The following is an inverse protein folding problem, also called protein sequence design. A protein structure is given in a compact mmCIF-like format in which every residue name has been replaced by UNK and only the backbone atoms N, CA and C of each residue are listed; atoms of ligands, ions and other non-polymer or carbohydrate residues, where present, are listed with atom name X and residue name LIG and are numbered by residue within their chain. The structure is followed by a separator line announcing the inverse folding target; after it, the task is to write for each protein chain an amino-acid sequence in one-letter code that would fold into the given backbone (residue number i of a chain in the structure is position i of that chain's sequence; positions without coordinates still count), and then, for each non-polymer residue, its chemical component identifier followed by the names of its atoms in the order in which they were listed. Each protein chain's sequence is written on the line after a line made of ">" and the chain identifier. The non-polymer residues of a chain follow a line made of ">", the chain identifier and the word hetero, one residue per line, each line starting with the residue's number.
data_IF_671347287796
#
_entry.id   IF_671347287796
#
_cell.length_a   1.000
_cell.length_b   1.000
_cell.length_c   1.000
_cell.angle_alpha   90.00
_cell.angle_beta   90.00
_cell.angle_gamma   90.00
#
_symmetry.space_group_name_H-M   'P 1'
#
loop_
_entity.id
_entity.type
_entity.pdbx_description
1 polymer ?
#
# COMPACT_ATOMS: atom_id res chain seq x y z
N UNK A 1 -22.54 10.36 5.36
CA UNK A 1 -21.42 10.09 4.59
C UNK A 1 -22.49 9.13 3.98
N UNK A 2 -21.80 9.66 2.35
CA UNK A 2 -22.91 8.70 1.42
C UNK A 2 -22.51 7.41 1.54
N UNK A 3 -21.56 6.59 1.89
CA UNK A 3 -21.51 5.35 1.76
C UNK A 3 -22.26 4.42 2.43
N UNK A 4 -23.25 5.55 3.81
CA UNK A 4 -24.00 5.17 4.63
C UNK A 4 -25.23 4.02 3.78
N UNK A 5 -25.98 4.88 2.32
CA UNK A 5 -26.71 4.54 1.44
C UNK A 5 -26.27 3.53 0.63
N UNK A 6 -24.77 3.75 -0.01
CA UNK A 6 -24.08 2.36 -0.95
C UNK A 6 -24.48 1.05 -0.81
N UNK A 7 -24.59 0.51 -1.99
CA UNK A 7 -24.53 -1.01 -2.09
C UNK A 7 -22.82 -1.06 -2.26
N UNK A 8 -22.36 -2.20 -1.83
CA UNK A 8 -20.77 -2.11 -2.23
C UNK A 8 -21.03 -2.98 -3.54
N UNK A 9 -19.71 -2.51 -4.01
CA UNK A 9 -19.24 -2.95 -5.85
C UNK A 9 -17.73 -3.17 -5.67
N UNK A 10 -17.96 -4.57 -6.34
CA UNK A 10 -15.92 -4.96 -6.56
C UNK A 10 -15.39 -4.04 -7.53
N UNK A 11 -16.32 -3.86 -8.57
CA UNK A 11 -16.05 -3.36 -9.75
C UNK A 11 -15.75 -1.92 -9.57
N UNK A 12 -16.04 -1.36 -8.56
CA UNK A 12 -16.05 -0.32 -8.22
C UNK A 12 -14.63 0.53 -7.33
N UNK A 13 -14.30 -0.61 -6.56
CA UNK A 13 -13.07 -0.86 -6.38
C UNK A 13 -12.09 -1.34 -7.12
N UNK A 14 -11.93 -1.98 -8.18
CA UNK A 14 -10.81 -2.52 -9.59
C UNK A 14 -10.90 -1.40 -10.08
N UNK A 15 -11.69 -0.97 -10.17
CA UNK A 15 -11.40 0.42 -10.74
C UNK A 15 -10.55 1.69 -10.25
N UNK A 16 -10.75 1.85 -9.00
CA UNK A 16 -9.90 3.00 -8.38
C UNK A 16 -8.06 2.39 -8.71
N UNK A 17 -8.42 0.88 -8.45
CA UNK A 17 -6.93 0.17 -8.44
C UNK A 17 -6.55 0.32 -9.85
N UNK A 18 -7.09 0.32 -11.61
CA UNK A 18 -6.62 -0.07 -12.55
C UNK A 18 -6.20 1.58 -12.73
N UNK A 19 -7.26 2.58 -12.27
CA UNK A 19 -6.71 4.10 -12.35
C UNK A 19 -5.13 4.24 -11.97
N UNK A 20 -5.08 3.84 -10.84
CA UNK A 20 -3.87 3.60 -9.86
C UNK A 20 -2.92 3.11 -10.92
N UNK A 21 -2.56 1.84 -11.00
CA UNK A 21 -2.04 1.26 -11.59
C UNK A 21 -1.40 1.94 -13.38
N UNK A 22 -2.77 2.68 -13.72
CA UNK A 22 -2.52 3.07 -15.29
C UNK A 22 -1.36 4.23 -15.76
N UNK A 23 -2.25 5.37 -14.63
CA UNK A 23 -1.53 6.94 -14.48
C UNK A 23 -0.67 7.01 -13.47
N UNK A 24 -0.19 6.34 -12.62
CA UNK A 24 1.27 6.92 -11.69
C UNK A 24 2.63 6.83 -12.46
N UNK A 25 2.55 7.93 -13.63
CA UNK A 25 3.82 8.13 -14.01
C UNK A 25 4.60 9.30 -13.48
N UNK A 26 4.18 9.73 -12.35
CA UNK A 26 4.54 10.80 -11.56
C UNK A 26 5.00 11.27 -10.53
N UNK A 27 4.67 9.46 -9.86
CA UNK A 27 5.38 9.67 -8.03
C UNK A 27 6.23 8.41 -8.13
N UNK A 28 7.34 7.97 -7.37
CA UNK A 28 7.89 7.14 -6.79
C UNK A 28 7.19 5.63 -6.89
N UNK A 29 5.79 5.30 -6.72
CA UNK A 29 5.02 4.50 -6.68
C UNK A 29 4.70 3.98 -8.19
N UNK A 30 4.80 4.49 -9.53
CA UNK A 30 4.76 4.32 -10.34
C UNK A 30 3.98 2.56 -10.98
N UNK A 31 3.14 2.37 -11.38
CA UNK A 31 2.17 0.87 -11.42
C UNK A 31 2.11 -0.07 -10.16
N UNK A 32 2.40 0.66 -9.65
CA UNK A 32 2.46 -0.37 -7.89
C UNK A 32 0.92 -0.01 -6.63
N UNK A 33 0.31 -0.52 -6.70
CA UNK A 33 -1.31 -0.17 -6.09
C UNK A 33 -0.74 -0.40 -4.38
N UNK A 34 0.52 -1.34 -4.20
CA UNK A 34 0.79 -1.46 -2.52
C UNK A 34 1.58 -0.06 -2.02
N UNK A 35 2.41 0.31 -2.89
CA UNK A 35 3.17 1.79 -3.10
C UNK A 35 2.35 2.72 -2.92
N UNK A 36 1.34 3.34 -3.15
CA UNK A 36 0.35 3.82 -3.48
C UNK A 36 -0.65 3.91 -2.12
N UNK A 37 -1.00 2.46 -1.57
CA UNK A 37 -1.45 2.57 -0.68
C UNK A 37 -0.82 2.86 0.79
N UNK A 38 0.45 2.81 0.66
CA UNK A 38 1.13 2.97 1.58
C UNK A 38 1.90 4.74 1.74
N UNK A 39 1.57 5.10 0.19
CA UNK A 39 2.15 6.32 1.19
C UNK A 39 1.11 7.35 0.10
N UNK A 40 -0.52 7.03 0.12
CA UNK A 40 -0.82 7.76 0.02
C UNK A 40 -2.22 8.18 0.91
N UNK A 41 -2.77 6.19 1.13
CA UNK A 41 -3.73 6.01 1.40
C UNK A 41 -3.53 5.97 3.56
N UNK A 42 -2.59 5.46 3.53
CA UNK A 42 -2.23 4.63 4.69
C UNK A 42 -0.35 5.48 5.48
N UNK A 43 -0.80 7.22 5.27
CA UNK A 43 0.11 7.58 5.27
C UNK A 43 1.08 7.97 6.89
N UNK A 44 0.47 7.15 7.73
CA UNK A 44 0.83 7.13 8.81
C UNK A 44 1.07 5.63 9.03
N UNK A 45 1.21 4.78 8.72
CA UNK A 45 1.82 3.43 8.59
C UNK A 45 1.00 2.38 9.71
N UNK A 46 -0.41 3.21 10.29
CA UNK A 46 -1.14 2.23 11.27
C UNK A 46 -1.83 1.12 10.51
N UNK A 47 -1.99 0.89 9.24
CA UNK A 47 -2.54 -0.16 8.21
C UNK A 47 -4.07 0.09 8.66
N UNK A 48 -4.42 1.17 8.58
CA UNK A 48 -6.04 1.38 8.91
C UNK A 48 -6.28 2.96 8.19
N UNK A 49 -7.28 3.13 7.28
CA UNK A 49 -7.66 3.82 6.37
C UNK A 49 -9.22 4.55 6.46
N UNK A 50 -9.21 5.44 7.21
CA UNK A 50 -10.74 6.01 7.66
C UNK A 50 -11.47 6.54 6.41
N UNK A 51 -12.69 6.26 6.48
CA UNK A 51 -13.55 6.81 5.34
C UNK A 51 -12.69 8.84 4.81
N UNK A 52 -12.38 9.35 5.82
CA UNK A 52 -12.00 10.83 5.14
C UNK A 52 -10.85 10.90 4.09
N UNK A 53 -9.67 9.87 4.21
CA UNK A 53 -8.53 9.55 3.61
C UNK A 53 -8.73 8.71 2.70
N UNK A 54 -9.59 7.74 2.18
CA UNK A 54 -10.17 6.83 1.49
C UNK A 54 -10.56 7.88 0.32
N UNK A 55 -12.00 8.76 0.74
CA UNK A 55 -12.41 9.42 -0.14
C UNK A 55 -11.66 10.42 -0.76
N UNK A 56 -10.61 11.13 -0.14
CA UNK A 56 -10.00 12.36 -0.35
C UNK A 56 -8.98 11.74 -1.77
N UNK A 57 -7.87 10.64 -1.22
CA UNK A 57 -7.39 10.15 -2.10
C UNK A 57 -7.72 9.18 -3.40
N UNK A 58 -8.88 8.56 -3.56
CA UNK A 58 -10.13 7.71 -4.43
C UNK A 58 -10.82 9.10 -5.26
N UNK A 59 -10.94 9.55 -4.77
CA UNK A 59 -11.49 11.39 -5.48
C UNK A 59 -10.21 11.97 -6.35
N UNK A 60 -9.22 11.95 -5.96
CA UNK A 60 -8.52 12.66 -6.42
C UNK A 60 -8.07 11.75 -7.96
N UNK A 61 -7.61 10.37 -7.74
CA UNK A 61 -7.52 9.50 -8.67
C UNK A 61 -8.93 9.57 -9.42
N UNK A 62 -9.97 9.66 -9.35
CA UNK A 62 -11.05 9.61 -10.69
C UNK A 62 -10.68 10.58 -11.36
N UNK A 63 -11.08 12.10 -10.30
CA UNK A 63 -10.81 13.60 -10.85
C UNK A 63 -9.88 13.55 -11.85
N UNK A 64 -8.92 13.06 -11.59
CA UNK A 64 -7.44 13.61 -12.82
C UNK A 64 -7.97 12.59 -14.06
N UNK A 65 -8.93 11.52 -14.13
CA UNK A 65 -9.01 11.07 -15.14
C UNK A 65 -9.98 12.30 -15.97
N UNK A 66 -10.56 13.13 -16.18
CA UNK A 66 -11.70 14.04 -16.40
C UNK A 66 -12.44 13.30 -17.29
N UNK A 67 -12.91 11.57 -16.64
CA UNK A 67 -13.78 11.03 -17.65
C UNK A 67 -14.88 10.85 -16.27
N UNK A 68 -14.80 11.31 -15.08
CA UNK A 68 -16.26 11.11 -14.69
C UNK A 68 -16.70 12.42 -14.25
N UNK A 69 -18.38 12.79 -13.86
CA UNK A 69 -18.63 13.60 -12.84
C UNK A 69 -18.78 13.28 -11.97
N UNK A 70 -18.74 14.36 -10.63
CA UNK A 70 -18.43 14.57 -9.54
C UNK A 70 -19.55 14.02 -8.55
N UNK A 71 -20.79 13.39 -9.09
CA UNK A 71 -21.92 12.89 -8.63
C UNK A 71 -21.29 10.98 -8.87
N UNK A 72 -20.34 10.67 -10.02
CA UNK A 72 -20.23 9.28 -10.13
C UNK A 72 -18.98 9.27 -9.34
N UNK A 73 -17.81 10.22 -9.40
CA UNK A 73 -16.96 9.56 -8.66
C UNK A 73 -17.41 9.48 -7.16
N UNK A 74 -18.24 10.39 -6.45
CA UNK A 74 -18.96 10.12 -5.09
C UNK A 74 -19.75 8.67 -5.28
N UNK A 75 -20.25 8.51 -6.07
CA UNK A 75 -20.65 7.30 -6.05
C UNK A 75 -19.88 5.73 -6.10
N UNK A 76 -18.71 5.77 -7.25
CA UNK A 76 -17.62 5.20 -7.09
C UNK A 76 -16.64 4.60 -6.14
N UNK A 77 -16.95 5.88 -4.95
CA UNK A 77 -15.95 5.41 -3.82
C UNK A 77 -17.01 5.30 -3.15
N UNK A 78 -18.14 5.73 -2.85
CA UNK A 78 -18.86 5.15 -1.29
C UNK A 78 -19.10 3.83 -1.79
N UNK A 79 -19.54 3.03 -2.79
CA UNK A 79 -19.90 1.74 -3.19
C UNK A 79 -18.46 1.02 -3.07
N UNK A 80 -17.47 1.29 -3.29
CA UNK A 80 -16.07 1.03 -3.26
C UNK A 80 -15.81 0.15 -1.78
N UNK A 81 -15.92 1.57 -1.07
CA UNK A 81 -15.28 1.79 0.83
C UNK A 81 -16.50 0.90 1.29
N UNK A 82 -18.21 0.54 0.80
CA UNK A 82 -18.71 -0.38 1.27
C UNK A 82 -18.53 -1.84 0.46
N UNK A 83 -17.87 -2.22 -0.31
CA UNK A 83 -17.18 -3.37 -0.66
C UNK A 83 -15.32 -3.61 0.09
N UNK A 84 -14.81 -2.76 0.65
CA UNK A 84 -13.68 -2.57 1.20
C UNK A 84 -14.15 -3.33 2.67
N UNK A 85 -14.74 -2.30 3.30
CA UNK A 85 -14.78 -2.01 4.58
C UNK A 85 -16.14 -3.25 4.84
N UNK A 86 -15.59 -4.86 4.86
CA UNK A 86 -16.16 -5.79 5.06
C UNK A 86 -16.63 -6.24 6.40
N UNK A 87 -15.31 -5.52 7.71
CA UNK A 87 -15.63 -5.56 8.81
C UNK A 87 -17.18 -4.90 9.42
N UNK A 88 -17.33 -3.60 8.40
CA UNK A 88 -17.91 -2.15 8.88
C UNK A 88 -17.18 -1.79 10.36
N UNK A 89 -15.90 -1.65 10.80
CA UNK A 89 -15.76 -1.23 11.47
C UNK A 89 -15.07 0.22 11.48
N UNK A 90 -15.14 0.91 10.15
CA UNK A 90 -15.47 2.51 9.73
C UNK A 90 -13.85 2.21 9.49
N UNK A 91 -13.01 1.28 8.69
CA UNK A 91 -11.34 1.45 8.71
C UNK A 91 -11.57 0.22 7.83
N UNK A 92 -10.38 0.51 7.20
CA UNK A 92 -10.21 -0.77 5.59
C UNK A 92 -8.58 -0.77 6.04
N UNK A 93 -8.13 -1.80 6.21
CA UNK A 93 -6.93 -2.57 6.36
C UNK A 93 -6.20 -3.13 5.22
N UNK A 94 -4.79 -3.19 5.32
CA UNK A 94 -4.27 -4.02 4.12
C UNK A 94 -4.88 -5.20 3.81
N UNK A 95 -5.51 -6.13 4.92
CA UNK A 95 -5.64 -7.35 4.77
C UNK A 95 -6.89 -7.44 4.06
N UNK A 96 -7.84 -6.31 4.32
CA UNK A 96 -9.24 -6.72 3.63
C UNK A 96 -8.99 -6.04 2.19
N UNK A 97 -7.46 -5.35 1.46
CA UNK A 97 -7.33 -4.98 0.16
C UNK A 97 -6.70 -5.95 -0.50
N UNK A 98 -5.29 -6.68 0.28
CA UNK A 98 -4.21 -7.85 0.07
C UNK A 98 -3.93 -8.30 0.93
N UNK A 99 -4.18 -9.73 1.18
CA UNK A 99 -4.10 -10.57 2.60
C UNK A 99 -3.24 -10.83 2.24
N UNK A 100 -2.49 -11.03 1.17
CA UNK A 100 -0.83 -11.47 0.72
C UNK A 100 0.54 -10.75 1.16
N UNK A 101 -0.17 -9.10 0.80
CA UNK A 101 0.58 -8.35 1.15
C UNK A 101 0.82 -8.10 2.71
N UNK A 102 -0.38 -8.09 3.37
CA UNK A 102 -0.82 -8.18 4.70
C UNK A 102 0.17 -8.81 5.55
N UNK A 103 0.14 -10.19 4.99
CA UNK A 103 0.79 -10.87 5.77
C UNK A 103 2.74 -10.58 5.78
N UNK A 104 2.85 -10.52 4.47
CA UNK A 104 4.16 -10.54 3.97
C UNK A 104 4.58 -9.06 5.15
N UNK A 105 4.09 -7.89 4.84
CA UNK A 105 4.56 -6.60 5.34
C UNK A 105 4.83 -6.82 7.04
N UNK A 106 3.49 -7.27 7.59
CA UNK A 106 3.76 -7.84 8.47
C UNK A 106 4.86 -8.73 9.53
N UNK A 107 5.11 -9.99 8.63
CA UNK A 107 6.10 -10.90 9.05
C UNK A 107 7.36 -9.87 8.77
N UNK A 108 7.59 -8.86 7.97
CA UNK A 108 8.58 -8.22 7.66
C UNK A 108 8.62 -7.08 8.57
N UNK A 109 8.09 -6.30 9.46
CA UNK A 109 7.90 -5.49 10.37
C UNK A 109 8.24 -6.56 12.15
N UNK A 110 8.07 -7.71 12.00
CA UNK A 110 8.06 -8.46 13.26
C UNK A 110 9.06 -8.70 13.23
N UNK A 111 9.91 -9.66 12.09
CA UNK A 111 11.30 -9.82 11.69
C UNK A 111 11.84 -8.56 12.13
N UNK A 112 11.76 -7.37 11.47
CA UNK A 112 12.76 -6.09 12.05
C UNK A 112 12.85 -5.59 13.62
N UNK A 113 11.44 -5.94 13.70
CA UNK A 113 11.42 -5.22 15.63
C UNK A 113 12.33 -6.66 16.40
N UNK A 114 12.10 -7.73 16.14
CA UNK A 114 12.90 -8.92 16.78
C UNK A 114 14.53 -9.05 16.91
N UNK A 115 14.64 -7.94 15.93
CA UNK A 115 16.54 -8.08 15.43
C UNK A 115 16.68 -6.61 15.93
N UNK A 116 15.88 -5.70 15.55
CA UNK A 116 16.58 -4.44 15.47
C UNK A 116 15.96 -3.30 16.38
N UNK A 117 14.96 -3.69 17.01
CA UNK A 117 13.93 -2.71 17.37
C UNK A 117 12.46 -2.28 16.50
N UNK A 118 13.59 -2.06 15.31
CA UNK A 118 12.12 -1.05 14.61
C UNK A 118 12.82 -1.26 13.12
N UNK A 119 11.91 -0.92 12.51
CA UNK A 119 12.07 -1.09 10.75
C UNK A 119 13.08 0.07 10.79
N UNK A 120 12.88 1.39 10.91
CA UNK A 120 13.85 1.84 10.84
C UNK A 120 15.45 1.68 11.41
N UNK A 121 15.82 1.37 12.40
CA UNK A 121 16.96 0.60 12.67
C UNK A 121 17.37 -0.63 12.19
N UNK A 122 16.34 -1.15 11.44
CA UNK A 122 16.94 -2.52 10.62
C UNK A 122 17.40 -1.95 9.50
N UNK A 123 16.95 -0.50 9.03
CA UNK A 123 17.58 0.08 7.95
C UNK A 123 18.96 0.78 8.21
N UNK A 124 18.71 1.76 8.73
CA UNK A 124 20.51 1.98 9.56
C UNK A 124 21.42 0.49 9.67
N UNK A 125 21.15 -0.28 10.81
CA UNK A 125 21.98 -1.46 10.53
C UNK A 125 22.55 -2.12 9.61
N UNK A 126 21.69 -2.39 8.35
CA UNK A 126 22.11 -3.25 7.44
C UNK A 126 22.71 -2.20 5.94
N UNK A 127 22.80 -0.45 6.04
CA UNK A 127 23.17 0.16 5.75
C UNK A 127 24.73 0.56 5.96
N UNK A 128 25.21 -0.07 5.51
CA UNK A 128 27.06 -0.44 6.09
C UNK A 128 27.95 0.75 5.18
N UNK A 129 27.24 1.17 4.19
CA UNK A 129 27.91 2.30 3.54
C UNK A 129 27.92 3.57 4.10
N UNK A 130 26.56 3.65 4.33
CA UNK A 130 26.43 5.03 5.70
C UNK A 130 26.15 6.38 4.47
N UNK A 131 25.64 5.92 3.20
CA UNK A 131 25.62 6.85 1.99
C UNK A 131 23.73 6.96 2.20
N UNK A 132 22.98 6.18 3.03
CA UNK A 132 21.55 6.29 3.01
C UNK A 132 21.19 5.29 1.96
N UNK A 133 22.32 4.48 0.49
CA UNK A 133 21.39 3.33 -0.05
C UNK A 133 21.80 2.29 0.66
N UNK A 134 20.78 1.29 0.86
CA UNK A 134 20.83 -0.30 1.11
C UNK A 134 20.97 -0.52 -0.19
N UNK A 135 22.10 -1.03 -0.94
CA UNK A 135 21.78 -2.19 -2.36
C UNK A 135 21.30 -2.98 -1.42
N UNK A 136 20.47 -3.49 -2.31
CA UNK A 136 19.00 -4.59 -2.87
C UNK A 136 19.62 -6.03 -2.59
N UNK A 137 21.37 -6.15 -2.98
CA UNK A 137 21.90 -7.43 -2.93
C UNK A 137 22.05 -7.81 -1.29
N UNK A 138 22.43 -6.90 -0.24
CA UNK A 138 22.19 -6.80 0.86
C UNK A 138 21.27 -6.83 1.56
N UNK A 139 20.02 -6.06 0.94
CA UNK A 139 18.70 -6.67 1.71
C UNK A 139 18.28 -7.81 1.03
N UNK A 140 18.31 -8.14 0.15
CA UNK A 140 17.81 -9.68 -0.02
C UNK A 140 18.52 -10.99 0.50
N UNK A 141 19.95 -10.53 1.01
CA UNK A 141 20.92 -11.73 1.28
C UNK A 141 20.55 -11.64 3.03
N UNK A 142 20.55 -10.36 3.81
CA UNK A 142 19.81 -10.23 5.08
C UNK A 142 18.50 -11.32 5.36
N UNK A 143 17.09 -10.68 4.70
CA UNK A 143 16.20 -11.22 4.68
C UNK A 143 15.83 -13.02 4.08
N UNK A 144 17.06 -13.73 3.20
CA UNK A 144 17.19 -15.02 2.95
C UNK A 144 17.72 -15.78 4.26
N UNK A 145 18.35 -14.99 4.88
CA UNK A 145 19.19 -15.69 6.33
C UNK A 145 17.77 -16.09 7.65
N UNK A 146 16.62 -15.56 7.04
CA UNK A 146 15.46 -15.78 8.07
C UNK A 146 15.03 -17.14 7.18
N UNK A 147 14.43 -18.15 8.05
CA UNK A 147 13.42 -18.96 7.09
C UNK A 147 12.44 -18.81 7.04
N UNK A 148 11.76 -17.46 7.00
CA UNK A 148 10.04 -17.10 7.15
C UNK A 148 10.08 -16.58 5.40
N UNK A 149 10.81 -16.19 4.94
CA UNK A 149 10.62 -15.66 3.71
C UNK A 149 10.86 -16.50 2.69
N UNK A 150 9.62 -16.65 1.74
CA UNK A 150 9.68 -17.47 0.63
C UNK A 150 10.79 -16.57 -0.36
N UNK A 151 10.95 -16.65 -1.80
CA UNK A 151 11.36 -16.05 -3.03
C UNK A 151 10.41 -14.85 -3.42
N UNK A 152 9.25 -15.42 -3.19
CA UNK A 152 7.78 -14.31 -3.70
C UNK A 152 7.64 -13.23 -2.60
N UNK A 153 7.64 -13.95 -1.48
CA UNK A 153 7.51 -12.56 -0.01
C UNK A 153 8.76 -11.75 -0.51
N UNK A 154 9.79 -11.87 -0.62
CA UNK A 154 11.38 -11.49 -0.85
C UNK A 154 10.82 -10.17 -2.20
N UNK A 155 9.97 -10.81 -3.03
CA UNK A 155 9.78 -9.90 -4.62
C UNK A 155 8.75 -9.05 -4.53
N UNK A 156 7.80 -9.27 -3.25
CA UNK A 156 6.56 -8.38 -2.80
C UNK A 156 7.42 -7.18 -2.03
N UNK A 157 8.54 -7.93 -0.68
CA UNK A 157 8.68 -6.84 -0.48
C UNK A 157 9.69 -5.86 -1.20
N UNK A 158 10.71 -6.48 -2.01
CA UNK A 158 11.33 -5.52 -2.63
C UNK A 158 10.54 -4.15 -3.54
N UNK A 159 9.38 -5.14 -4.14
CA UNK A 159 8.46 -4.14 -4.96
C UNK A 159 7.95 -2.37 -3.63
N UNK A 160 7.72 -3.32 -2.32
CA UNK A 160 6.87 -2.50 -2.05
C UNK A 160 8.67 -1.30 -0.98
N UNK A 161 9.23 -1.54 -1.14
CA UNK A 161 10.46 -1.35 -0.60
C UNK A 161 11.06 0.17 -1.42
N UNK A 162 11.60 -0.71 -2.88
CA UNK A 162 12.62 0.22 -3.54
C UNK A 162 12.13 1.28 -4.84
N UNK A 163 10.78 2.02 -4.42
CA UNK A 163 10.40 3.21 -5.06
C UNK A 163 11.58 4.27 -5.64
N UNK A 164 12.18 4.43 -4.40
CA UNK A 164 13.14 5.71 -4.73
C UNK A 164 14.74 4.74 -5.16
N UNK A 165 15.30 3.46 -5.03
CA UNK A 165 15.86 2.59 -5.32
C UNK A 165 16.75 2.70 -6.98
N UNK A 166 17.04 3.85 -7.61
CA UNK A 166 17.47 3.73 -8.62
C UNK A 166 18.78 3.13 -8.89
N UNK A 167 18.82 2.25 -9.63
CA UNK A 167 19.84 1.81 -10.76
C UNK A 167 20.98 3.08 -11.20
#
# INVERSE_FOLDING_TARGET
>A
PRYLTARGSARAWQMIQALIEEKDTSTECQGNFLLYWLHNFDRQGLNRVGWDAFEREAGRVLARTGRYSDSDIERVIASAWVYLDESRDGTISMDEVDVVASDVLTKFRDWCKRHWGSVHQTFSALDLGGDGDMSFTIFRTACKRWPGFSDDDLSLLIKVISPGMNH
#
